data_IF_308101904001
#
_entry.id   IF_308101904001
#
_cell.length_a   1.000
_cell.length_b   1.000
_cell.length_c   1.000
_cell.angle_alpha   90.00
_cell.angle_beta   90.00
_cell.angle_gamma   90.00
#
_symmetry.space_group_name_H-M   'P 1'
#
loop_
_entity.id
_entity.type
_entity.pdbx_description
1 polymer ?
#
# COMPACT_ATOMS: atom_id res chain seq x y z
N UNK A 1 56.40 26.06 -33.15
CA UNK A 1 57.33 25.38 -31.96
C UNK A 1 56.46 26.02 -30.75
N UNK A 2 56.10 24.70 -29.94
CA UNK A 2 56.21 24.39 -28.59
C UNK A 2 54.81 25.10 -28.53
N UNK A 3 53.48 24.82 -27.88
CA UNK A 3 53.71 23.20 -27.29
C UNK A 3 51.90 22.97 -26.59
N UNK A 4 51.26 22.16 -26.27
CA UNK A 4 49.89 21.78 -25.67
C UNK A 4 49.89 22.14 -24.25
N UNK A 5 48.64 22.73 -24.31
CA UNK A 5 47.96 22.23 -22.55
C UNK A 5 46.37 21.68 -22.95
N UNK A 6 46.18 21.14 -22.56
CA UNK A 6 44.85 20.27 -22.47
C UNK A 6 44.40 20.64 -21.09
N UNK A 7 43.68 20.89 -20.66
CA UNK A 7 42.48 21.18 -19.45
C UNK A 7 40.96 20.61 -19.72
N UNK A 8 41.24 19.20 -19.23
CA UNK A 8 39.52 18.33 -19.32
C UNK A 8 38.98 19.21 -17.69
N UNK A 9 37.60 19.86 -18.24
CA UNK A 9 36.93 19.70 -16.71
C UNK A 9 35.72 19.03 -17.23
N UNK A 10 35.24 18.22 -16.43
CA UNK A 10 34.06 17.49 -16.47
C UNK A 10 32.62 17.81 -17.00
N UNK A 11 32.19 16.80 -18.03
CA UNK A 11 30.81 16.34 -18.15
C UNK A 11 29.84 16.54 -17.31
N UNK A 12 28.85 17.32 -17.62
CA UNK A 12 27.78 17.49 -16.71
C UNK A 12 26.76 16.34 -16.90
N UNK A 13 27.11 15.55 -16.23
CA UNK A 13 26.37 14.30 -16.13
C UNK A 13 24.87 14.57 -15.76
N UNK A 14 23.99 15.38 -17.05
CA UNK A 14 22.61 15.42 -16.89
C UNK A 14 21.85 14.15 -16.90
N UNK A 15 21.82 13.35 -15.62
CA UNK A 15 20.57 11.87 -15.46
C UNK A 15 19.73 12.27 -15.13
N UNK A 16 18.92 11.98 -16.31
CA UNK A 16 17.28 11.96 -16.71
C UNK A 16 16.63 11.36 -16.15
N UNK A 17 15.58 11.25 -15.31
CA UNK A 17 14.19 10.52 -14.76
C UNK A 17 13.72 10.29 -15.96
N UNK A 18 13.77 10.04 -16.79
CA UNK A 18 12.95 9.42 -17.98
C UNK A 18 12.62 8.27 -18.50
N UNK A 19 13.23 7.29 -17.96
CA UNK A 19 13.08 5.88 -18.41
C UNK A 19 12.25 4.53 -17.25
N UNK A 20 11.16 4.89 -17.41
CA UNK A 20 10.64 4.08 -16.73
C UNK A 20 8.61 3.77 -16.81
N UNK A 21 8.19 4.58 -17.25
CA UNK A 21 6.96 4.74 -17.23
C UNK A 21 5.94 4.16 -18.09
N UNK A 22 6.60 3.67 -19.24
CA UNK A 22 5.66 2.93 -20.35
C UNK A 22 5.59 1.88 -19.63
N UNK A 23 6.68 0.59 -19.36
CA UNK A 23 6.38 -0.73 -18.53
C UNK A 23 5.59 -0.35 -17.56
N UNK A 24 5.64 0.66 -16.52
CA UNK A 24 4.33 0.82 -15.48
C UNK A 24 2.81 1.08 -15.96
N UNK A 25 2.77 1.95 -16.99
CA UNK A 25 1.50 2.03 -17.52
C UNK A 25 1.03 0.56 -18.30
N UNK A 26 2.01 -0.14 -19.32
CA UNK A 26 1.63 -0.91 -20.28
C UNK A 26 1.39 -2.45 -18.66
N UNK A 27 2.07 -2.75 -17.57
CA UNK A 27 1.54 -3.42 -16.40
C UNK A 27 0.35 -3.30 -15.81
N UNK A 28 -0.12 -1.90 -15.86
CA UNK A 28 -1.00 -1.61 -15.17
C UNK A 28 -2.51 -1.74 -15.88
N UNK A 29 -2.25 -1.51 -17.65
CA UNK A 29 -3.49 -1.98 -18.19
C UNK A 29 -3.55 -3.47 -18.70
N UNK A 30 -2.51 -4.54 -18.65
CA UNK A 30 -2.24 -6.04 -18.22
C UNK A 30 -3.23 -6.33 -17.24
N UNK A 31 -3.07 -5.93 -16.11
CA UNK A 31 -3.54 -6.04 -14.63
C UNK A 31 -5.48 -5.19 -14.91
N UNK A 32 -5.61 -4.26 -15.46
CA UNK A 32 -6.93 -3.81 -16.10
C UNK A 32 -7.74 -4.86 -16.46
N UNK A 33 -6.89 -4.95 -17.80
CA UNK A 33 -7.87 -6.34 -18.83
C UNK A 33 -8.18 -7.55 -18.18
N UNK A 34 -7.44 -8.05 -17.35
CA UNK A 34 -7.49 -9.20 -16.43
C UNK A 34 -8.61 -9.01 -15.58
N UNK A 35 -9.08 -8.40 -15.30
CA UNK A 35 -10.08 -7.50 -14.45
C UNK A 35 -11.44 -7.11 -14.55
N UNK A 36 -11.59 -7.46 -16.43
CA UNK A 36 -12.53 -7.08 -17.39
C UNK A 36 -12.71 -5.61 -17.26
N UNK A 37 -11.53 -4.71 -17.13
CA UNK A 37 -11.92 -3.36 -17.24
C UNK A 37 -11.63 -2.75 -18.88
N UNK A 38 -12.81 -1.74 -19.36
CA UNK A 38 -12.49 -1.62 -20.25
C UNK A 38 -12.11 -0.07 -20.28
N UNK A 39 -11.73 0.69 -21.37
CA UNK A 39 -11.29 1.76 -21.85
C UNK A 39 -12.19 3.25 -21.08
N UNK A 40 -11.67 3.15 -20.45
CA UNK A 40 -12.24 5.10 -19.23
C UNK A 40 -12.56 4.59 -18.06
N UNK A 41 -12.74 2.95 -17.87
CA UNK A 41 -12.64 2.13 -16.47
C UNK A 41 -11.93 2.34 -15.29
N UNK A 42 -11.74 2.69 -14.06
CA UNK A 42 -11.09 3.02 -13.51
C UNK A 42 -10.52 1.46 -12.59
N UNK A 43 -9.08 0.94 -12.59
CA UNK A 43 -9.01 -0.01 -11.47
C UNK A 43 -8.85 0.89 -10.56
N UNK A 44 -9.86 0.14 -9.43
CA UNK A 44 -9.80 0.91 -8.34
C UNK A 44 -9.28 0.12 -6.79
N UNK A 45 -8.12 0.50 -6.22
CA UNK A 45 -8.23 0.11 -5.40
C UNK A 45 -7.80 0.71 -4.01
N UNK A 46 -8.14 -0.42 -2.94
CA UNK A 46 -8.31 0.56 -1.39
C UNK A 46 -7.29 -0.53 -0.58
N UNK A 47 -6.43 0.30 0.17
CA UNK A 47 -5.96 0.21 1.30
C UNK A 47 -6.79 0.67 3.08
N UNK A 48 -7.36 -0.88 3.25
CA UNK A 48 -8.03 -0.62 4.47
C UNK A 48 -6.92 -1.06 5.53
N UNK A 49 -6.99 -0.13 6.74
CA UNK A 49 -5.98 0.22 7.66
C UNK A 49 -5.10 1.13 7.35
N UNK A 50 -4.72 2.43 8.34
CA UNK A 50 -3.71 3.66 8.04
C UNK A 50 -2.89 3.34 9.24
N UNK A 51 -2.40 2.10 9.25
CA UNK A 51 -1.09 2.07 9.70
C UNK A 51 0.23 2.11 9.09
N UNK A 52 1.35 2.09 10.23
CA UNK A 52 2.24 1.94 9.27
C UNK A 52 2.49 1.60 7.64
N UNK A 53 2.11 0.21 7.75
CA UNK A 53 2.49 -0.72 6.36
C UNK A 53 1.55 -0.42 5.83
N UNK A 54 -0.14 -0.32 5.82
CA UNK A 54 -0.75 0.47 5.44
C UNK A 54 -0.61 1.64 4.36
N UNK A 55 -0.40 2.24 5.00
CA UNK A 55 0.24 3.59 4.42
C UNK A 55 0.98 3.90 3.77
N UNK A 56 2.11 3.39 4.03
CA UNK A 56 3.37 3.10 2.97
C UNK A 56 3.30 2.11 1.97
N UNK A 57 2.42 0.98 2.16
CA UNK A 57 1.94 0.17 0.84
C UNK A 57 1.15 0.93 -0.01
N UNK A 58 -0.04 1.85 0.59
CA UNK A 58 -0.94 2.91 -0.57
C UNK A 58 -0.16 3.81 -0.82
N UNK A 59 1.20 4.44 -0.52
CA UNK A 59 2.06 5.15 -0.51
C UNK A 59 2.71 4.98 -2.01
N UNK A 60 3.36 3.75 -1.64
CA UNK A 60 4.24 3.33 -2.96
C UNK A 60 3.39 2.84 -4.58
N UNK A 61 1.91 2.36 -3.74
CA UNK A 61 0.96 2.71 -5.29
C UNK A 61 0.92 3.92 -5.64
N UNK A 62 0.49 4.59 -5.20
CA UNK A 62 0.21 6.32 -5.00
C UNK A 62 1.30 7.28 -5.90
N UNK A 63 2.71 6.46 -5.58
CA UNK A 63 3.66 7.18 -6.15
C UNK A 63 4.25 6.54 -7.42
N UNK A 64 3.89 5.04 -7.75
CA UNK A 64 4.29 4.48 -8.76
C UNK A 64 3.00 4.71 -10.07
N UNK A 65 1.75 4.70 -9.63
CA UNK A 65 0.67 4.97 -10.82
C UNK A 65 -0.35 6.07 -10.53
N UNK A 66 -0.14 6.90 -9.22
CA UNK A 66 -1.06 7.62 -9.00
C UNK A 66 -0.55 8.87 -10.27
N UNK A 67 0.09 9.18 -10.80
CA UNK A 67 -0.09 10.09 -11.83
C UNK A 67 -0.65 9.29 -13.11
N UNK A 68 -1.20 8.08 -13.52
CA UNK A 68 -2.02 7.74 -14.16
C UNK A 68 -4.06 8.15 -14.01
N UNK A 69 -4.18 9.06 -13.72
CA UNK A 69 -5.62 9.34 -12.98
C UNK A 69 -6.74 8.77 -13.74
N UNK A 70 -6.61 8.43 -15.13
CA UNK A 70 -7.33 8.23 -16.12
C UNK A 70 -7.60 6.35 -16.07
N UNK A 71 -6.27 5.65 -15.12
CA UNK A 71 -6.11 4.12 -15.23
C UNK A 71 -6.80 3.40 -13.82
N UNK A 72 -6.28 4.61 -13.06
CA UNK A 72 -6.05 4.06 -11.58
C UNK A 72 -7.12 4.83 -10.58
N UNK A 73 -7.67 4.40 -9.30
CA UNK A 73 -7.61 4.98 -8.06
C UNK A 73 -6.94 4.33 -7.33
N UNK A 74 -6.27 5.45 -6.33
CA UNK A 74 -5.34 4.41 -5.00
C UNK A 74 -5.91 5.14 -3.87
N UNK A 75 -7.13 4.42 -2.76
CA UNK A 75 -7.55 5.68 -1.91
C UNK A 75 -7.14 4.71 -0.53
N UNK A 76 -7.53 5.16 0.34
CA UNK A 76 -6.70 4.45 1.87
C UNK A 76 -8.21 4.59 2.72
N UNK A 77 -8.58 3.55 3.46
CA UNK A 77 -9.34 3.87 4.57
C UNK A 77 -8.91 4.10 5.92
N UNK A 78 -9.05 4.70 6.57
CA UNK A 78 -8.95 5.23 8.11
C UNK A 78 -10.19 5.42 9.09
N UNK A 79 -9.96 5.02 9.58
CA UNK A 79 -11.07 5.11 10.99
C UNK A 79 -10.69 6.71 11.54
N UNK A 80 -11.89 7.23 11.50
CA UNK A 80 -12.05 8.59 11.64
C UNK A 80 -11.74 8.48 13.45
N UNK A 81 -11.35 10.11 14.44
CA UNK A 81 -11.69 10.17 15.27
C UNK A 81 -10.22 10.67 16.22
N UNK A 82 -8.98 10.13 15.40
CA UNK A 82 -7.79 10.06 16.25
C UNK A 82 -7.42 11.32 16.06
N UNK A 83 -7.79 12.30 17.06
CA UNK A 83 -6.93 13.41 17.63
C UNK A 83 -5.43 13.27 17.87
N UNK A 84 -4.38 14.12 17.11
CA UNK A 84 -3.07 14.38 17.71
C UNK A 84 -2.65 15.24 18.45
N UNK A 85 -2.15 14.58 19.68
CA UNK A 85 -1.73 15.73 20.94
C UNK A 85 -0.70 16.83 20.47
N UNK A 86 -0.89 17.19 21.46
CA UNK A 86 -0.20 18.78 21.18
C UNK A 86 1.52 18.50 20.49
N UNK A 87 2.19 17.92 21.99
CA UNK A 87 3.77 17.33 21.72
C UNK A 87 3.87 16.39 20.40
N UNK A 88 2.82 15.94 19.85
CA UNK A 88 2.75 15.53 18.60
C UNK A 88 3.05 16.32 17.21
N UNK A 89 2.12 16.96 17.48
CA UNK A 89 1.85 18.31 16.45
C UNK A 89 2.99 19.23 16.56
N UNK A 90 3.74 19.79 17.78
CA UNK A 90 4.99 20.67 17.61
C UNK A 90 5.70 19.47 17.36
N UNK A 91 6.44 18.17 16.98
CA UNK A 91 7.40 17.62 16.56
C UNK A 91 7.14 17.28 15.18
N UNK A 92 5.71 16.97 14.33
CA UNK A 92 5.13 17.20 13.22
C UNK A 92 5.59 18.61 12.17
N UNK A 93 5.09 19.73 13.28
CA UNK A 93 5.37 20.53 12.89
C UNK A 93 7.09 20.88 12.39
N UNK A 94 8.04 20.47 13.61
CA UNK A 94 9.54 20.47 13.57
C UNK A 94 9.93 19.31 11.79
N UNK A 95 9.34 18.77 11.99
CA UNK A 95 9.21 17.78 10.98
C UNK A 95 9.32 18.52 9.39
N UNK A 96 8.14 18.64 9.43
CA UNK A 96 7.91 20.08 7.97
C UNK A 96 8.45 20.67 8.09
N UNK A 97 9.43 21.36 8.74
CA UNK A 97 10.10 22.52 8.47
C UNK A 97 11.50 22.03 8.24
N UNK A 98 12.29 21.02 8.42
CA UNK A 98 13.18 20.37 8.26
C UNK A 98 13.60 19.90 6.88
N UNK A 99 12.36 19.88 6.51
CA UNK A 99 12.38 19.67 4.89
C UNK A 99 11.54 20.34 4.09
N UNK A 100 12.40 20.73 2.68
CA UNK A 100 12.37 21.71 2.06
C UNK A 100 10.79 21.71 1.10
N UNK A 101 11.48 20.04 0.50
CA UNK A 101 9.87 19.96 -0.45
C UNK A 101 8.34 19.57 0.21
N UNK A 102 8.55 19.24 1.35
CA UNK A 102 7.40 19.23 2.56
C UNK A 102 6.47 19.93 2.39
N UNK A 103 7.96 21.30 3.14
CA UNK A 103 7.19 22.43 3.26
C UNK A 103 6.43 23.22 1.92
N UNK A 104 7.39 23.43 0.91
CA UNK A 104 6.90 24.01 -0.21
C UNK A 104 5.79 23.41 -0.60
N UNK A 105 5.37 22.15 -0.73
CA UNK A 105 4.29 21.39 -1.40
C UNK A 105 3.13 21.84 -0.46
N UNK A 106 3.16 21.93 1.25
CA UNK A 106 2.09 22.38 2.30
C UNK A 106 1.46 23.79 1.89
N UNK A 107 3.07 24.81 1.85
CA UNK A 107 2.33 26.41 1.18
C UNK A 107 1.72 25.83 -0.13
N UNK A 108 2.25 25.63 -1.01
CA UNK A 108 1.16 25.22 -2.29
C UNK A 108 -0.08 25.22 -2.69
N UNK A 109 -0.53 24.03 -0.92
CA UNK A 109 -1.74 23.66 -0.96
C UNK A 109 -2.53 24.37 0.47
N UNK A 110 -1.98 25.78 0.42
CA UNK A 110 -2.49 26.59 1.50
C UNK A 110 -2.91 25.62 2.96
N UNK A 111 -2.05 23.97 3.14
CA UNK A 111 -2.09 23.62 4.12
C UNK A 111 -1.30 23.63 5.19
N UNK A 112 -0.22 24.89 4.81
CA UNK A 112 0.52 24.95 6.09
C UNK A 112 0.03 25.64 7.25
N UNK A 113 -0.73 26.46 7.47
CA UNK A 113 -1.46 27.55 8.21
C UNK A 113 -2.03 26.35 9.38
N UNK A 114 -2.58 25.51 9.12
CA UNK A 114 -3.56 24.24 10.07
C UNK A 114 -2.09 24.45 11.32
N UNK A 115 -0.88 23.43 10.60
CA UNK A 115 0.08 23.08 11.39
C UNK A 115 0.89 23.80 12.40
N UNK A 116 0.94 25.36 11.72
CA UNK A 116 0.85 26.31 12.74
C UNK A 116 -0.13 26.31 14.02
N UNK A 117 -1.51 26.66 13.73
CA UNK A 117 -2.60 26.93 14.71
C UNK A 117 -2.38 25.40 15.44
N UNK A 118 -2.07 23.90 14.76
CA UNK A 118 -2.49 23.38 15.75
C UNK A 118 -0.99 22.96 17.09
N UNK A 119 -0.05 23.82 16.28
CA UNK A 119 1.65 23.86 17.52
C UNK A 119 1.16 24.65 18.39
N UNK A 120 0.32 25.95 18.10
CA UNK A 120 0.08 27.03 19.12
C UNK A 120 -1.42 26.34 20.32
N UNK A 121 -1.74 25.58 19.91
CA UNK A 121 -2.70 24.79 20.49
C UNK A 121 -3.94 25.40 19.93
N UNK A 122 -4.28 26.17 19.01
CA UNK A 122 -5.66 26.98 18.77
C UNK A 122 -6.70 25.94 17.98
N UNK A 123 -5.55 24.79 17.38
CA UNK A 123 -6.62 23.92 16.40
C UNK A 123 -6.38 22.47 16.71
N UNK A 124 -6.95 21.62 16.83
CA UNK A 124 -6.91 19.93 16.89
C UNK A 124 -6.52 19.69 15.62
N UNK A 125 -5.65 18.75 15.44
CA UNK A 125 -6.00 17.80 14.01
C UNK A 125 -5.88 16.59 14.41
N UNK A 126 -6.44 16.32 13.07
CA UNK A 126 -7.35 14.60 12.75
C UNK A 126 -5.91 13.68 12.45
N UNK A 127 -5.61 12.07 12.83
CA UNK A 127 -4.87 11.61 11.88
C UNK A 127 -5.39 11.25 10.82
N UNK A 128 -6.28 11.40 9.97
CA UNK A 128 -7.01 11.33 8.68
C UNK A 128 -6.71 12.62 7.83
N UNK A 129 -6.66 13.95 8.52
CA UNK A 129 -6.15 15.17 8.04
C UNK A 129 -4.74 15.32 7.75
N UNK A 130 -3.96 15.24 8.45
CA UNK A 130 -2.67 14.62 8.31
C UNK A 130 -2.21 13.94 7.42
N UNK A 131 -2.75 12.10 6.99
CA UNK A 131 -2.33 11.21 6.29
C UNK A 131 -3.13 11.95 4.99
N UNK A 132 -4.23 12.58 4.84
CA UNK A 132 -4.19 13.73 3.46
C UNK A 132 -2.71 14.09 3.06
N UNK A 133 -2.33 14.86 3.77
CA UNK A 133 -1.25 15.59 3.61
C UNK A 133 -0.18 14.92 3.49
N UNK A 134 -0.35 13.46 3.85
CA UNK A 134 1.23 12.29 3.61
C UNK A 134 1.97 12.45 4.70
N UNK A 135 1.09 12.33 6.21
CA UNK A 135 2.33 11.91 7.54
C UNK A 135 1.05 10.84 7.99
N UNK A 136 1.67 9.75 8.50
CA UNK A 136 1.45 8.60 9.21
C UNK A 136 1.60 8.78 10.48
N UNK A 137 0.80 9.21 11.49
CA UNK A 137 1.31 9.20 12.82
C UNK A 137 1.77 8.31 12.96
N UNK A 138 2.12 6.90 13.20
CA UNK A 138 2.95 6.08 13.35
C UNK A 138 4.17 6.28 13.02
N UNK A 139 4.68 6.99 12.00
CA UNK A 139 5.78 7.32 11.03
C UNK A 139 6.01 8.79 10.52
N UNK A 140 5.74 9.47 11.91
CA UNK A 140 6.15 11.06 11.31
C UNK A 140 7.26 11.64 10.93
N UNK A 141 8.18 11.21 11.56
CA UNK A 141 9.61 11.51 10.83
C UNK A 141 9.69 11.22 9.05
N UNK A 142 9.10 10.07 8.56
CA UNK A 142 9.12 9.85 7.47
C UNK A 142 7.89 10.25 6.51
N UNK A 143 8.04 10.89 6.13
CA UNK A 143 6.63 12.26 5.22
C UNK A 143 6.45 10.92 4.03
N UNK A 144 5.65 10.48 3.62
CA UNK A 144 5.08 9.82 2.37
C UNK A 144 4.34 11.22 1.65
N UNK A 145 4.06 10.37 0.20
CA UNK A 145 3.20 11.01 -0.81
C UNK A 145 1.75 11.27 0.01
N UNK A 146 0.98 12.45 0.02
CA UNK A 146 -0.49 13.07 0.11
C UNK A 146 -1.05 11.72 -0.45
N UNK A 147 -2.32 11.35 0.16
CA UNK A 147 -2.61 9.89 -0.04
C UNK A 147 -4.85 10.51 -0.41
N UNK A 148 -5.48 9.80 -1.41
CA UNK A 148 -6.82 9.97 -0.68
C UNK A 148 -7.17 9.29 0.07
N UNK A 149 -7.77 9.79 1.19
CA UNK A 149 -8.01 9.32 2.65
C UNK A 149 -9.73 9.28 2.68
N UNK A 150 -10.38 8.33 2.44
CA UNK A 150 -11.87 8.29 3.02
C UNK A 150 -12.03 7.66 4.62
N UNK A 151 -12.60 8.64 5.09
CA UNK A 151 -13.07 7.73 6.46
C UNK A 151 -14.43 6.74 6.66
N UNK A 152 -15.65 6.96 5.87
CA UNK A 152 -16.16 6.12 5.45
C UNK A 152 -15.89 4.97 4.89
N UNK A 153 -16.36 3.43 6.09
CA UNK A 153 -15.94 2.41 5.56
C UNK A 153 -16.41 1.52 4.22
N UNK A 154 -17.83 1.62 4.43
CA UNK A 154 -18.42 1.57 3.08
C UNK A 154 -18.43 2.25 1.76
N UNK A 155 -18.11 3.50 1.61
CA UNK A 155 -17.58 4.51 0.42
C UNK A 155 -16.65 3.54 0.01
N UNK A 156 -15.76 3.80 1.30
CA UNK A 156 -14.46 3.20 0.55
C UNK A 156 -14.04 2.06 -0.01
N UNK A 157 -15.04 1.06 0.37
CA UNK A 157 -14.68 -0.49 -0.03
C UNK A 157 -16.17 -0.87 -1.43
N UNK A 158 -16.63 -0.09 -1.68
CA UNK A 158 -18.22 -0.24 -1.96
C UNK A 158 -18.17 -0.76 -3.49
N UNK A 159 -17.09 0.19 -4.65
CA UNK A 159 -16.83 -0.01 -5.83
C UNK A 159 -15.19 -0.66 -6.04
N UNK A 160 -14.93 -1.17 -4.74
CA UNK A 160 -13.09 -1.39 -4.71
C UNK A 160 -12.74 -2.83 -5.76
N UNK A 161 -12.24 -2.92 -7.07
CA UNK A 161 -11.60 -4.07 -7.57
C UNK A 161 -10.59 -4.42 -6.66
N UNK A 162 -9.97 -3.82 -6.12
CA UNK A 162 -8.57 -4.84 -5.07
C UNK A 162 -8.36 -4.19 -3.85
N UNK A 163 -8.75 -4.48 -2.68
CA UNK A 163 -8.70 -5.05 -1.44
C UNK A 163 -7.45 -4.92 -0.51
N UNK A 164 -6.94 -4.55 0.02
CA UNK A 164 -5.25 -4.60 0.63
C UNK A 164 -5.50 -4.10 2.14
N UNK A 165 -5.91 -5.34 2.33
CA UNK A 165 -5.90 -5.72 4.42
C UNK A 165 -4.58 -4.92 5.09
N UNK A 166 -4.69 -3.86 5.39
CA UNK A 166 -3.42 -3.22 6.76
C UNK A 166 -3.91 -3.25 7.86
N UNK A 167 -4.68 -4.00 8.18
CA UNK A 167 -5.36 -4.03 9.83
C UNK A 167 -4.24 -4.92 10.56
N UNK A 168 -4.17 -4.25 11.66
CA UNK A 168 -3.14 -5.24 12.38
C UNK A 168 -4.54 -6.81 12.64
N UNK A 169 -3.82 -7.86 12.96
CA UNK A 169 -4.58 -9.32 12.86
C UNK A 169 -6.12 -9.17 13.80
N UNK A 170 -5.88 -8.53 15.25
CA UNK A 170 -6.56 -8.40 16.34
C UNK A 170 -8.21 -7.13 15.55
N UNK A 171 -8.26 -6.67 14.47
CA UNK A 171 -9.14 -5.88 14.11
C UNK A 171 -9.65 -6.19 12.79
N UNK A 172 -8.82 -7.16 12.17
CA UNK A 172 -9.07 -7.78 10.97
C UNK A 172 -10.84 -8.43 10.76
N UNK A 173 -10.66 -9.57 11.94
CA UNK A 173 -12.39 -9.54 11.83
C UNK A 173 -13.47 -8.87 11.88
N UNK A 174 -13.22 -7.88 12.90
CA UNK A 174 -14.84 -6.91 13.24
C UNK A 174 -14.64 -6.12 12.01
N UNK A 175 -13.71 -5.87 11.47
CA UNK A 175 -13.68 -4.77 9.86
C UNK A 175 -14.52 -5.46 8.90
N UNK A 176 -13.84 -6.69 8.65
CA UNK A 176 -14.17 -7.67 7.24
C UNK A 176 -15.63 -8.57 7.44
N UNK A 177 -15.93 -8.38 8.70
CA UNK A 177 -17.48 -8.72 9.10
C UNK A 177 -18.54 -7.49 8.64
N UNK A 178 -17.94 -6.25 8.67
CA UNK A 178 -18.55 -4.96 7.91
C UNK A 178 -18.63 -4.99 6.84
N UNK A 179 -17.71 -5.18 6.19
CA UNK A 179 -16.96 -5.16 5.14
C UNK A 179 -17.85 -6.08 3.97
N UNK A 180 -18.41 -7.27 4.58
CA UNK A 180 -18.92 -8.55 4.02
C UNK A 180 -20.62 -7.87 4.17
N UNK A 181 -20.67 -7.37 4.99
CA UNK A 181 -22.71 -6.85 4.94
C UNK A 181 -22.83 -5.94 3.52
N UNK A 182 -21.66 -5.28 3.12
CA UNK A 182 -21.82 -4.30 1.88
C UNK A 182 -21.21 -4.81 0.63
N UNK A 183 -20.72 -6.23 0.65
CA UNK A 183 -20.44 -6.86 -0.23
C UNK A 183 -21.56 -7.96 -0.93
N UNK A 184 -22.71 -7.99 -0.31
CA UNK A 184 -23.94 -9.01 -0.37
C UNK A 184 -24.57 -8.26 -1.51
N UNK A 185 -24.69 -7.49 -1.38
CA UNK A 185 -25.55 -6.30 -2.81
C UNK A 185 -24.54 -6.14 -4.25
N UNK A 186 -23.21 -6.96 -4.01
CA UNK A 186 -22.36 -6.67 -5.42
C UNK A 186 -22.26 -8.04 -5.97
N UNK A 187 -22.55 -7.56 -7.54
CA UNK A 187 -22.42 -9.01 -8.53
C UNK A 187 -20.63 -9.37 -8.59
N UNK A 188 -19.68 -8.66 -8.29
CA UNK A 188 -18.28 -9.23 -8.15
C UNK A 188 -17.82 -8.95 -6.82
N UNK A 189 -17.07 -9.45 -6.51
CA UNK A 189 -16.26 -9.29 -5.55
C UNK A 189 -15.04 -9.23 -5.52
N UNK A 190 -14.23 -8.57 -4.86
CA UNK A 190 -13.04 -7.53 -5.00
C UNK A 190 -11.78 -8.64 -4.59
N UNK A 191 -10.58 -8.38 -5.34
CA UNK A 191 -9.70 -9.32 -4.89
C UNK A 191 -8.88 -8.78 -3.66
N UNK A 192 -8.79 -9.25 -2.69
CA UNK A 192 -8.10 -9.06 -1.32
C UNK A 192 -6.53 -9.52 -0.76
N UNK A 193 -5.84 -8.72 -1.39
CA UNK A 193 -4.57 -8.37 -0.47
C UNK A 193 -3.93 -8.13 1.03
N UNK A 194 -3.17 -9.19 1.75
CA UNK A 194 -2.92 -9.05 3.11
C UNK A 194 -2.04 -8.83 3.37
N UNK A 195 -1.51 -8.04 4.39
CA UNK A 195 -0.21 -7.15 4.38
C UNK A 195 -0.41 -7.65 6.33
N UNK A 196 -1.14 -8.11 7.17
CA UNK A 196 -1.33 -8.26 8.04
C UNK A 196 -0.61 -9.57 8.59
N UNK A 197 0.35 -9.27 9.35
CA UNK A 197 1.35 -9.76 10.35
C UNK A 197 0.86 -10.63 11.47
N UNK A 198 0.27 -11.74 12.09
CA UNK A 198 0.37 -11.84 13.37
C UNK A 198 -1.30 -13.09 12.93
N UNK A 199 -1.34 -13.85 13.94
CA UNK A 199 -2.23 -14.97 14.51
C UNK A 199 -3.13 -14.16 15.61
N UNK A 200 -4.33 -14.74 15.71
CA UNK A 200 -5.36 -14.79 16.65
C UNK A 200 -5.72 -15.98 17.57
N UNK A 201 -6.16 -16.15 18.68
CA UNK A 201 -6.58 -17.22 19.22
C UNK A 201 -7.96 -16.93 19.46
N UNK A 202 -8.58 -18.06 18.13
CA UNK A 202 -10.42 -18.28 18.51
C UNK A 202 -10.09 -19.09 19.84
N UNK A 203 -11.18 -19.26 20.78
CA UNK A 203 -11.51 -20.51 21.69
C UNK A 203 -12.75 -20.97 20.96
N UNK A 204 -13.89 -20.82 20.22
CA UNK A 204 -14.77 -21.61 19.89
C UNK A 204 -15.17 -22.14 18.45
N UNK A 205 -15.65 -22.88 17.87
CA UNK A 205 -15.92 -24.32 19.13
C UNK A 205 -14.91 -24.87 19.94
N UNK A 206 -13.61 -25.26 19.31
CA UNK A 206 -12.46 -25.48 19.88
C UNK A 206 -11.10 -24.52 19.91
N UNK A 207 -10.39 -24.23 20.98
CA UNK A 207 -9.14 -23.13 20.59
C UNK A 207 -8.41 -23.31 19.79
N UNK A 208 -8.40 -22.91 18.74
CA UNK A 208 -7.49 -22.97 17.13
C UNK A 208 -6.80 -21.65 17.05
N UNK A 209 -5.47 -21.52 16.21
CA UNK A 209 -4.71 -20.27 15.99
C UNK A 209 -5.84 -20.14 14.70
N UNK A 210 -5.69 -18.58 14.23
CA UNK A 210 -6.38 -18.22 12.84
C UNK A 210 -5.32 -17.01 12.58
N UNK A 211 -5.39 -17.66 11.73
CA UNK A 211 -5.07 -16.18 10.63
C UNK A 211 -5.36 -14.93 9.75
N UNK A 212 -4.69 -14.17 9.59
CA UNK A 212 -6.17 -12.70 9.12
C UNK A 212 -6.37 -13.57 7.79
N UNK A 213 -5.70 -14.44 7.02
CA UNK A 213 -6.72 -14.68 5.84
C UNK A 213 -7.77 -15.83 5.78
N UNK A 214 -7.79 -16.68 7.14
CA UNK A 214 -8.43 -17.14 7.67
C UNK A 214 -9.92 -16.52 8.13
N UNK A 215 -9.67 -15.52 9.07
CA UNK A 215 -10.53 -14.22 9.47
C UNK A 215 -11.44 -14.12 8.27
N UNK A 216 -10.74 -13.09 7.12
CA UNK A 216 -11.43 -12.68 5.95
C UNK A 216 -12.20 -13.52 5.19
N UNK A 217 -11.46 -14.59 5.37
CA UNK A 217 -12.42 -15.91 4.68
C UNK A 217 -13.47 -16.25 5.54
N UNK A 218 -13.62 -16.28 6.20
CA UNK A 218 -14.81 -16.49 7.36
C UNK A 218 -15.77 -15.16 7.10
N UNK A 219 -14.81 -14.58 7.47
CA UNK A 219 -16.72 -13.10 7.00
C UNK A 219 -16.59 -13.03 5.86
N UNK A 220 -16.07 -13.20 4.90
CA UNK A 220 -16.64 -12.51 3.62
C UNK A 220 -17.74 -13.59 2.97
N UNK A 221 -17.37 -15.17 3.58
CA UNK A 221 -18.65 -16.03 3.35
C UNK A 221 -18.43 -16.33 1.40
N UNK A 222 -17.86 -15.55 0.56
CA UNK A 222 -17.78 -15.30 -0.90
C UNK A 222 -16.94 -15.14 -1.65
N UNK A 223 -15.83 -15.20 -1.17
CA UNK A 223 -14.04 -14.86 -2.01
C UNK A 223 -13.93 -15.84 -2.12
N UNK A 224 -13.61 -16.12 -3.55
CA UNK A 224 -11.43 -16.74 -3.80
C UNK A 224 -10.94 -15.68 -3.62
N UNK A 225 -10.51 -15.99 -1.90
CA UNK A 225 -9.72 -15.55 -1.07
C UNK A 225 -8.38 -16.94 -1.76
N UNK A 226 -7.48 -16.28 -2.45
CA UNK A 226 -6.51 -17.35 -2.62
C UNK A 226 -5.88 -17.72 -1.21
N UNK A 227 -6.85 -19.27 -1.02
CA UNK A 227 -6.39 -19.61 0.26
C UNK A 227 -5.62 -21.03 -0.36
N UNK A 228 -4.61 -21.17 0.14
CA UNK A 228 -3.78 -22.25 0.50
C UNK A 228 -4.31 -23.07 0.88
N UNK A 229 -4.17 -24.38 -0.40
CA UNK A 229 -4.13 -25.85 0.32
C UNK A 229 -2.88 -25.99 0.35
N UNK A 230 -2.01 -25.02 0.41
CA UNK A 230 -0.90 -25.18 0.43
C UNK A 230 -0.18 -24.62 1.66
N UNK A 231 -0.56 -23.55 2.36
CA UNK A 231 -0.13 -22.97 3.45
C UNK A 231 0.08 -23.99 4.69
N UNK A 232 0.86 -25.30 4.82
CA UNK A 232 1.22 -25.81 5.65
C UNK A 232 2.34 -24.81 6.69
N UNK A 233 2.05 -24.88 8.15
CA UNK A 233 2.84 -24.29 9.19
C UNK A 233 4.16 -22.80 8.85
N UNK A 234 3.91 -22.67 9.77
CA UNK A 234 5.12 -21.98 10.74
C UNK A 234 4.79 -21.41 12.01
N UNK A 235 5.14 -22.42 13.14
CA UNK A 235 5.31 -21.88 14.63
C UNK A 235 6.51 -21.27 14.71
N UNK A 236 6.88 -20.45 15.68
CA UNK A 236 7.68 -19.70 16.48
C UNK A 236 8.80 -18.71 16.04
N UNK A 237 8.24 -17.43 16.40
CA UNK A 237 9.49 -16.86 16.56
C UNK A 237 9.75 -15.78 15.11
N UNK A 238 9.92 -14.51 15.83
CA UNK A 238 10.01 -13.37 14.86
C UNK A 238 9.50 -13.25 13.56
N UNK A 239 9.51 -12.16 13.75
CA UNK A 239 8.35 -11.55 12.60
C UNK A 239 9.04 -11.76 11.59
N UNK A 240 9.24 -12.32 10.28
CA UNK A 240 9.82 -12.47 8.87
C UNK A 240 8.54 -12.79 8.21
N UNK A 241 8.30 -11.37 7.48
CA UNK A 241 7.26 -11.25 5.30
C UNK A 241 6.52 -11.90 4.98
N UNK A 242 5.61 -11.77 5.63
CA UNK A 242 4.34 -11.88 4.49
C UNK A 242 4.51 -11.32 3.19
N UNK A 243 5.29 -10.70 2.80
CA UNK A 243 5.66 -10.09 1.03
C UNK A 243 6.76 -11.37 0.78
N UNK A 244 7.86 -12.04 1.65
CA UNK A 244 8.39 -12.96 1.29
C UNK A 244 7.85 -14.01 0.56
N UNK A 245 6.66 -14.41 1.61
CA UNK A 245 6.29 -16.04 1.64
C UNK A 245 4.90 -15.66 0.13
N UNK A 246 4.50 -14.24 0.29
CA UNK A 246 3.60 -13.84 -1.00
C UNK A 246 4.36 -14.03 -2.44
N UNK A 247 5.51 -13.54 -2.21
CA UNK A 247 6.45 -13.54 -3.88
C UNK A 247 6.82 -15.01 -3.94
N UNK A 248 6.82 -16.00 -2.98
CA UNK A 248 7.57 -17.47 -2.68
C UNK A 248 6.15 -17.79 -3.79
N UNK A 249 5.43 -18.04 -3.09
CA UNK A 249 3.86 -18.68 -3.08
C UNK A 249 3.90 -18.36 -4.74
N UNK A 250 3.39 -16.81 -4.96
CA UNK A 250 3.75 -16.48 -6.30
C UNK A 250 4.07 -16.50 -7.53
N UNK A 251 5.49 -17.06 -6.68
CA UNK A 251 6.80 -17.45 -7.66
C UNK A 251 7.04 -19.33 -7.76
N UNK A 252 5.51 -19.66 -7.51
CA UNK A 252 5.44 -21.21 -7.56
C UNK A 252 5.00 -21.61 -9.07
N UNK A 253 5.72 -22.36 -9.82
CA UNK A 253 5.83 -23.13 -10.85
C UNK A 253 3.89 -23.95 -11.26
N UNK A 254 3.67 -24.12 -10.10
CA UNK A 254 2.40 -25.08 -9.83
C UNK A 254 1.01 -23.84 -9.56
N UNK A 255 1.39 -22.67 -9.63
CA UNK A 255 0.65 -21.67 -9.92
C UNK A 255 0.61 -20.73 -11.35
N UNK A 256 1.30 -21.20 -12.25
CA UNK A 256 1.81 -20.89 -13.47
C UNK A 256 0.41 -20.27 -13.88
N UNK A 257 0.59 -19.03 -14.52
CA UNK A 257 -0.48 -18.02 -15.85
C UNK A 257 0.15 -18.15 -17.00
N UNK A 258 -0.76 -18.24 -18.02
CA UNK A 258 -0.24 -18.19 -19.37
C UNK A 258 0.37 -16.06 -19.20
N UNK A 259 1.57 -16.45 -19.34
CA UNK A 259 2.42 -14.76 -20.31
C UNK A 259 1.60 -14.36 -20.93
N UNK A 260 0.54 -13.30 -21.18
CA UNK A 260 -0.04 -12.68 -22.48
C UNK A 260 0.72 -12.63 -23.55
N UNK A 261 1.80 -12.05 -23.69
CA UNK A 261 2.60 -12.10 -24.66
C UNK A 261 3.16 -13.53 -24.91
N UNK A 262 4.51 -13.94 -24.31
CA UNK A 262 5.07 -14.89 -24.63
C UNK A 262 4.78 -16.36 -24.76
N UNK A 263 2.70 -16.35 -24.36
CA UNK A 263 1.92 -17.39 -24.06
C UNK A 263 2.90 -18.67 -23.35
N UNK A 264 3.66 -18.45 -22.41
CA UNK A 264 4.24 -19.36 -21.90
C UNK A 264 3.89 -19.18 -20.20
N UNK A 265 3.57 -20.39 -19.81
CA UNK A 265 3.25 -20.77 -18.57
C UNK A 265 4.70 -20.13 -17.64
N UNK A 266 4.05 -18.46 -17.18
CA UNK A 266 4.76 -17.84 -15.85
C UNK A 266 4.41 -17.56 -14.39
N UNK A 267 5.34 -17.73 -13.62
CA UNK A 267 4.66 -17.45 -12.01
C UNK A 267 3.93 -15.92 -12.14
N UNK A 268 2.76 -15.84 -11.25
CA UNK A 268 1.81 -14.83 -11.25
C UNK A 268 2.53 -14.14 -10.27
N UNK A 269 3.92 -13.47 -9.80
CA UNK A 269 4.97 -13.04 -8.84
C UNK A 269 5.56 -12.02 -10.25
N UNK A 270 5.64 -12.56 -11.69
CA UNK A 270 6.36 -12.48 -13.04
C UNK A 270 5.39 -11.21 -13.53
N UNK A 271 3.87 -11.38 -13.06
CA UNK A 271 3.10 -10.22 -13.45
C UNK A 271 2.60 -9.16 -12.80
N UNK A 272 3.20 -9.05 -11.65
CA UNK A 272 3.26 -7.98 -10.47
C UNK A 272 4.50 -7.39 -9.73
N UNK A 273 5.16 -6.72 -10.44
CA UNK A 273 6.06 -6.14 -10.28
C UNK A 273 6.40 -5.49 -9.36
N UNK A 274 4.77 -4.41 -8.54
CA UNK A 274 5.21 -3.73 -7.20
C UNK A 274 5.73 -5.43 -6.26
N UNK A 275 4.87 -6.32 -6.31
CA UNK A 275 5.16 -7.12 -5.29
C UNK A 275 6.77 -8.10 -5.56
N UNK A 276 7.46 -8.07 -7.07
CA UNK A 276 8.44 -7.88 -7.18
C UNK A 276 9.62 -6.99 -6.19
N UNK A 277 9.58 -5.42 -6.19
CA UNK A 277 10.05 -4.76 -6.15
C UNK A 277 9.88 -4.50 -4.47
N UNK A 278 8.54 -4.69 -3.77
CA UNK A 278 8.62 -5.04 -2.53
C UNK A 278 9.72 -5.73 -1.79
N UNK A 279 9.48 -7.42 -2.30
CA UNK A 279 10.39 -8.22 -2.33
C UNK A 279 11.98 -8.01 -2.39
N UNK A 280 12.27 -7.32 -3.19
CA UNK A 280 13.54 -6.59 -3.43
C UNK A 280 14.05 -5.49 -2.11
N UNK A 281 13.27 -4.50 -1.87
CA UNK A 281 13.26 -4.01 -1.16
C UNK A 281 13.17 -4.55 -0.07
N UNK A 282 12.30 -5.18 0.98
CA UNK A 282 12.17 -5.60 2.32
C UNK A 282 12.59 -6.93 2.39
N UNK A 283 13.45 -7.95 1.79
CA UNK A 283 14.14 -8.46 1.98
C UNK A 283 15.46 -8.52 1.69
N UNK A 284 16.03 -8.06 0.11
CA UNK A 284 17.47 -8.12 -0.24
C UNK A 284 17.60 -6.92 0.52
N UNK A 285 17.05 -5.86 0.56
CA UNK A 285 17.97 -4.40 1.18
C UNK A 285 17.76 -4.27 3.07
N UNK A 286 17.27 -5.22 3.48
CA UNK A 286 17.45 -4.62 4.64
C UNK A 286 18.02 -6.39 5.45
N UNK A 287 18.58 -7.02 4.97
CA UNK A 287 19.15 -8.25 5.16
C UNK A 287 18.56 -9.21 6.47
N UNK A 288 17.47 -9.47 6.27
CA UNK A 288 16.56 -10.66 6.53
C UNK A 288 16.79 -12.36 5.83
N UNK A 289 18.11 -12.52 6.54
CA UNK A 289 18.62 -13.92 6.16
C UNK A 289 18.58 -15.13 6.94
N UNK A 290 18.11 -16.31 6.71
CA UNK A 290 18.22 -17.06 7.78
C UNK A 290 16.65 -17.81 8.86
#
# INVERSE_FOLDING_TARGET
>A
MVGTVEINHSSVNSNGSRHNSNGAEERLDELRRLLGKTDGDLLKIVGVGAGAWGSVFAALLQDAYGHLRDKVQIRIWRRPGRSVDRSTAEHLFEVINSREDVLRRLIRRCAYLKYVEARLGDRTLYADEILRDGFCLNMIDTPVCPLKVVTNLQEAVWDADIVVNGLPSTETREVFEDISRYWKERITVPIIISLAKGIEAALDPVPRIVTPTQMIKCASKSSLALSGRYLMQFQKGNGVSAVGAFYELLSQSSLSVLHPEEKKPVAPAELCPILKTLYKILIRRFGFIS
#
